data_IF_331221801527
#
_entry.id   IF_331221801527
#
_cell.length_a   1.000
_cell.length_b   1.000
_cell.length_c   1.000
_cell.angle_alpha   90.00
_cell.angle_beta   90.00
_cell.angle_gamma   90.00
#
_symmetry.space_group_name_H-M   'P 1'
#
loop_
_entity.id
_entity.type
_entity.pdbx_description
1 polymer ?
#
# COMPACT_ATOMS: atom_id res chain seq x y z
N UNK A 1 -11.94 23.54 7.04
CA UNK A 1 -11.80 21.67 7.53
C UNK A 1 -11.42 21.31 8.58
N UNK A 2 -11.91 20.24 9.40
CA UNK A 2 -11.18 19.89 10.47
C UNK A 2 -10.25 18.59 10.28
N UNK A 3 -8.62 18.65 10.90
CA UNK A 3 -8.17 16.92 10.72
C UNK A 3 -8.26 16.14 11.82
N UNK A 4 -8.12 14.94 11.92
CA UNK A 4 -8.26 14.20 13.01
C UNK A 4 -6.85 13.48 12.60
N UNK A 5 -6.19 12.54 13.77
CA UNK A 5 -5.38 12.13 13.52
C UNK A 5 -5.69 10.75 13.03
N UNK A 6 -4.32 10.48 11.86
CA UNK A 6 -4.35 8.80 11.60
C UNK A 6 -3.19 8.06 12.26
N UNK A 7 -3.88 6.47 12.03
CA UNK A 7 -2.78 5.50 12.51
C UNK A 7 -1.92 5.17 12.06
N UNK A 8 -1.96 5.92 11.01
CA UNK A 8 -0.68 5.33 9.25
C UNK A 8 0.53 6.19 9.23
N UNK A 9 1.52 5.52 9.45
CA UNK A 9 2.66 6.66 9.45
C UNK A 9 3.08 6.93 7.99
N UNK A 10 3.22 5.88 7.23
CA UNK A 10 3.64 5.94 5.74
C UNK A 10 2.97 5.27 4.81
N UNK A 11 2.99 5.39 3.52
CA UNK A 11 1.80 4.48 2.20
C UNK A 11 3.25 4.38 1.46
N UNK A 12 2.77 3.40 0.50
CA UNK A 12 3.78 2.40 -0.30
C UNK A 12 2.83 2.17 -1.62
N UNK A 13 3.03 2.86 -2.49
CA UNK A 13 2.09 2.04 -3.89
C UNK A 13 2.20 0.48 -4.21
N UNK A 14 1.72 -0.40 -4.59
CA UNK A 14 1.46 -1.72 -4.79
C UNK A 14 2.05 -1.92 -6.56
N UNK A 15 2.73 -3.24 -6.91
CA UNK A 15 2.85 -3.00 -8.10
C UNK A 15 3.20 -4.63 -8.23
N UNK A 16 2.83 -5.75 -9.00
CA UNK A 16 2.76 -6.84 -9.16
C UNK A 16 2.27 -7.72 -9.93
N UNK A 17 1.51 -8.55 -9.84
CA UNK A 17 0.59 -9.61 -10.63
C UNK A 17 -0.67 -9.26 -9.82
N UNK A 18 -1.54 -9.30 -10.59
CA UNK A 18 -2.97 -8.62 -10.33
C UNK A 18 -3.57 -9.71 -9.48
N UNK A 19 -3.69 -11.24 -9.32
CA UNK A 19 -3.99 -12.04 -8.55
C UNK A 19 -3.36 -12.02 -7.31
N UNK A 20 -1.66 -11.52 -7.17
CA UNK A 20 -1.53 -11.64 -5.37
C UNK A 20 -1.76 -9.85 -5.44
N UNK A 21 -1.87 -8.92 -5.61
CA UNK A 21 -2.33 -7.63 -5.72
C UNK A 21 -3.97 -8.15 -4.85
N UNK A 22 -4.61 -8.76 -5.29
CA UNK A 22 -6.09 -8.70 -4.88
C UNK A 22 -6.00 -9.70 -3.30
N UNK A 23 -5.03 -11.16 -3.85
CA UNK A 23 -4.90 -11.67 -2.54
C UNK A 23 -4.31 -10.87 -1.28
N UNK A 24 -3.54 -10.06 -1.16
CA UNK A 24 -2.71 -8.73 -0.61
C UNK A 24 -4.04 -7.69 -0.26
N UNK A 25 -4.90 -7.38 -0.99
CA UNK A 25 -5.82 -6.22 -0.45
C UNK A 25 -6.90 -7.04 0.10
N UNK A 26 -7.20 -8.20 -0.28
CA UNK A 26 -8.40 -8.95 0.62
C UNK A 26 -8.13 -9.34 2.12
N UNK A 27 -6.99 -9.60 2.08
CA UNK A 27 -6.35 -10.07 3.59
C UNK A 27 -6.60 -8.43 4.10
N UNK A 28 -5.83 -7.35 3.79
CA UNK A 28 -5.37 -6.09 4.28
C UNK A 28 -5.96 -4.96 4.51
N UNK A 29 -8.17 -5.28 4.14
CA UNK A 29 -8.97 -4.22 3.99
C UNK A 29 -8.21 -3.14 4.55
N UNK A 30 -8.26 -3.07 6.20
CA UNK A 30 -7.77 -1.59 6.58
C UNK A 30 -6.75 -0.82 5.96
N UNK A 31 -6.05 -1.59 5.57
CA UNK A 31 -4.85 -1.03 5.16
C UNK A 31 -4.79 -0.88 4.23
N UNK A 32 -5.83 -0.51 3.27
CA UNK A 32 -5.92 -0.33 1.13
C UNK A 32 -6.56 1.14 1.05
N UNK A 33 -5.97 1.77 0.35
CA UNK A 33 -6.21 3.29 -0.10
C UNK A 33 -6.20 3.05 -1.64
N UNK A 34 -6.87 4.35 -2.28
CA UNK A 34 -6.52 4.67 -3.76
C UNK A 34 -5.87 6.04 -3.64
N UNK A 35 -4.76 6.16 -4.20
CA UNK A 35 -4.56 7.69 -4.50
C UNK A 35 -5.83 8.24 -5.83
N UNK A 36 -5.02 9.62 -5.84
CA UNK A 36 -5.68 10.52 -6.50
C UNK A 36 -5.93 9.95 -8.15
N UNK A 37 -5.24 8.96 -8.72
CA UNK A 37 -5.34 8.04 -9.88
C UNK A 37 -5.85 6.91 -9.96
N UNK A 38 -6.77 6.46 -8.77
CA UNK A 38 -6.72 5.48 -8.50
C UNK A 38 -6.44 4.53 -8.30
N UNK A 39 -4.79 4.30 -8.24
CA UNK A 39 -3.43 3.39 -7.98
C UNK A 39 -3.84 3.10 -6.42
N UNK A 40 -3.41 1.56 -6.03
CA UNK A 40 -3.73 0.98 -4.62
C UNK A 40 -1.86 1.17 -4.30
N UNK A 41 -2.84 1.34 -2.87
CA UNK A 41 -1.71 2.29 -1.85
C UNK A 41 -1.78 1.28 -0.59
N UNK A 42 -0.75 0.96 0.15
CA UNK A 42 -0.83 0.25 0.73
C UNK A 42 -0.44 1.31 2.02
N UNK A 43 -1.28 1.49 3.08
CA UNK A 43 -1.09 2.20 4.28
C UNK A 43 -0.53 1.20 5.60
N UNK A 44 0.54 1.68 5.93
CA UNK A 44 1.62 1.26 7.01
C UNK A 44 1.34 1.79 8.05
N UNK A 45 1.90 1.23 9.50
CA UNK A 45 1.83 1.70 10.88
C UNK A 45 3.40 1.72 11.40
N UNK A 46 4.08 0.87 10.53
CA UNK A 46 5.20 0.88 10.80
C UNK A 46 6.30 0.11 9.95
N UNK A 47 7.84 0.09 9.89
CA UNK A 47 8.19 -0.40 8.75
C UNK A 47 7.95 -2.26 8.72
N UNK A 48 7.62 -2.81 10.23
CA UNK A 48 7.74 -4.31 10.09
C UNK A 48 6.03 -4.79 9.08
N UNK A 49 5.18 -3.68 8.92
CA UNK A 49 3.70 -3.88 7.89
C UNK A 49 4.73 -4.07 6.76
N UNK A 50 5.68 -3.44 6.11
CA UNK A 50 6.40 -3.56 4.92
C UNK A 50 7.19 -4.84 4.67
N UNK A 51 7.81 -5.01 5.91
CA UNK A 51 8.69 -5.88 5.69
C UNK A 51 8.00 -7.55 5.86
N UNK A 52 6.94 -7.67 6.17
CA UNK A 52 5.85 -8.80 6.50
C UNK A 52 5.16 -8.92 4.85
N UNK A 53 4.95 -7.70 4.20
CA UNK A 53 4.15 -7.86 2.78
C UNK A 53 5.16 -8.43 1.98
N UNK A 54 6.54 -7.86 2.01
CA UNK A 54 7.92 -8.57 1.10
C UNK A 54 8.31 -9.97 0.93
N UNK A 55 8.08 -10.46 2.87
CA UNK A 55 8.42 -11.59 2.82
C UNK A 55 6.79 -12.31 2.03
N UNK A 56 5.76 -12.31 2.84
CA UNK A 56 4.48 -13.07 2.46
C UNK A 56 4.12 -12.78 0.70
N UNK A 57 4.43 -11.96 0.10
CA UNK A 57 4.22 -11.66 -1.01
C UNK A 57 5.16 -11.16 -1.93
N UNK A 58 6.26 -12.07 -2.01
CA UNK A 58 7.30 -12.20 -2.54
C UNK A 58 7.84 -11.63 -4.11
N UNK A 59 6.34 -11.56 -4.67
CA UNK A 59 6.81 -11.35 -6.20
C UNK A 59 5.84 -9.30 -6.33
N UNK A 60 5.31 -9.03 -5.51
CA UNK A 60 4.36 -7.84 -4.60
C UNK A 60 6.08 -7.07 -4.88
N UNK A 61 6.06 -5.38 -5.46
CA UNK A 61 6.78 -4.33 -4.94
C UNK A 61 5.85 -3.29 -4.50
N UNK A 62 6.84 -3.08 -3.03
CA UNK A 62 5.76 -1.95 -2.96
C UNK A 62 6.96 -0.28 -2.85
N UNK A 63 6.73 0.61 -3.42
CA UNK A 63 7.43 1.47 -3.87
C UNK A 63 6.90 2.75 -2.78
N UNK A 64 7.97 3.73 -2.45
CA UNK A 64 7.93 5.08 -1.55
C UNK A 64 8.17 6.26 -2.52
N UNK A 65 8.09 6.05 -3.88
CA UNK A 65 7.89 6.88 -4.46
C UNK A 65 6.83 5.98 -6.43
N UNK A 66 6.29 7.20 -6.97
CA UNK A 66 5.60 6.73 -7.82
C UNK A 66 5.62 8.09 -8.89
N UNK A 67 6.33 7.79 -10.38
CA UNK A 67 6.42 8.59 -11.32
C UNK A 67 5.21 9.33 -11.97
N UNK A 68 4.68 10.73 -11.85
CA UNK A 68 3.50 10.99 -12.25
C UNK A 68 3.56 11.59 -13.81
N UNK A 69 2.99 11.22 -14.61
CA UNK A 69 2.13 11.71 -15.63
C UNK A 69 1.58 12.73 -15.49
N UNK A 70 2.16 13.86 -16.48
CA UNK A 70 1.93 15.11 -16.42
C UNK A 70 1.06 14.95 -17.98
#
# INVERSE_FOLDING_TARGET
VRFEGSNFTSARWINGDKAEIEKLTQVNKGHIAHDSDGDLVFLTRLQWDIDRVVRDYPGLRLTATKEMMV
#
